data_IF_991775441113
#
_entry.id   IF_991775441113
#
_cell.length_a   1.000
_cell.length_b   1.000
_cell.length_c   1.000
_cell.angle_alpha   90.00
_cell.angle_beta   90.00
_cell.angle_gamma   90.00
#
_symmetry.space_group_name_H-M   'P 1'
#
loop_
_entity.id
_entity.type
_entity.pdbx_description
1 polymer ?
#
# COMPACT_ATOMS: atom_id res chain seq x y z
N UNK A 1 23.57 17.50 0.51
CA UNK A 1 23.23 18.45 -1.25
C UNK A 1 21.85 17.28 -1.98
N UNK A 2 21.49 18.60 -2.58
CA UNK A 2 19.88 18.21 -3.07
C UNK A 2 20.30 17.67 -4.23
N UNK A 3 20.15 16.30 -4.24
CA UNK A 3 19.95 15.34 -5.38
C UNK A 3 18.66 15.72 -6.59
N UNK A 4 19.18 15.95 -7.83
CA UNK A 4 18.00 16.76 -8.75
C UNK A 4 17.63 15.48 -9.26
N UNK A 5 17.04 14.88 -8.38
CA UNK A 5 15.80 13.51 -8.82
C UNK A 5 15.12 13.94 -10.20
N UNK A 6 15.13 13.33 -11.48
CA UNK A 6 14.45 13.50 -12.45
C UNK A 6 13.91 12.40 -12.80
N UNK A 7 12.27 12.34 -12.87
CA UNK A 7 11.49 11.09 -13.35
C UNK A 7 12.65 10.86 -14.47
N UNK A 8 12.62 9.24 -15.35
CA UNK A 8 13.31 9.13 -16.29
C UNK A 8 12.34 9.31 -17.79
N UNK A 9 12.75 10.43 -18.65
CA UNK A 9 12.11 10.50 -19.75
C UNK A 9 11.73 9.62 -20.66
N UNK A 10 12.58 8.53 -20.35
CA UNK A 10 12.29 7.13 -21.48
C UNK A 10 11.30 6.39 -20.85
N UNK A 11 10.59 6.40 -19.36
CA UNK A 11 9.58 5.83 -19.39
C UNK A 11 8.30 6.05 -19.46
N UNK A 12 7.88 7.24 -20.09
CA UNK A 12 6.90 7.66 -20.42
C UNK A 12 6.08 7.37 -20.87
N UNK A 13 6.63 5.82 -21.66
CA UNK A 13 5.77 4.75 -22.98
C UNK A 13 5.51 3.62 -22.00
N UNK A 14 5.92 3.72 -20.67
CA UNK A 14 5.98 2.30 -20.00
C UNK A 14 5.30 2.53 -18.39
N UNK A 15 4.08 3.88 -18.78
CA UNK A 15 3.15 3.94 -17.16
C UNK A 15 2.25 3.11 -17.48
N UNK A 16 2.43 2.50 -15.49
CA UNK A 16 1.06 1.53 -15.62
C UNK A 16 -0.27 1.91 -14.85
N UNK A 17 0.50 2.79 -13.65
CA UNK A 17 -0.64 3.43 -12.68
C UNK A 17 0.07 4.71 -12.11
N UNK A 18 -1.15 5.28 -11.69
CA UNK A 18 -0.53 6.63 -11.08
C UNK A 18 -1.07 6.32 -9.72
N UNK A 19 -0.57 6.53 -8.23
CA UNK A 19 -1.60 6.71 -7.10
C UNK A 19 -1.56 7.80 -6.80
N UNK A 20 -1.77 7.89 -5.20
CA UNK A 20 -1.91 9.66 -4.67
C UNK A 20 -0.51 10.13 -4.89
N UNK A 21 0.52 9.72 -4.27
CA UNK A 21 2.09 10.01 -4.30
C UNK A 21 3.54 9.44 -5.45
N UNK A 22 2.53 7.98 -5.85
CA UNK A 22 3.66 6.96 -6.68
C UNK A 22 3.22 7.60 -7.98
N UNK A 23 3.88 7.07 -8.89
CA UNK A 23 3.58 6.63 -10.11
C UNK A 23 4.92 5.44 -10.48
N UNK A 24 3.86 4.70 -10.76
CA UNK A 24 4.06 3.06 -11.27
C UNK A 24 4.69 3.01 -12.82
N UNK A 25 6.10 2.60 -12.84
CA UNK A 25 6.06 2.15 -14.71
C UNK A 25 6.68 1.05 -14.77
N UNK A 26 5.95 0.07 -15.86
CA UNK A 26 6.36 -0.86 -16.22
C UNK A 26 7.75 -1.01 -16.66
N UNK A 27 8.62 -1.92 -15.91
CA UNK A 27 9.86 -2.05 -16.57
C UNK A 27 10.25 -3.75 -17.32
N UNK A 28 9.02 -4.68 -17.00
CA UNK A 28 9.71 -5.81 -17.45
C UNK A 28 8.11 -6.29 -17.45
N UNK A 29 8.07 -7.59 -17.96
CA UNK A 29 6.82 -8.58 -17.88
C UNK A 29 6.79 -9.15 -15.83
N UNK A 30 7.68 -8.79 -15.28
CA UNK A 30 7.96 -9.02 -14.13
C UNK A 30 7.94 -7.96 -12.78
N UNK A 31 8.68 -7.03 -13.18
CA UNK A 31 9.13 -6.16 -13.05
C UNK A 31 8.56 -4.58 -13.32
N UNK A 32 8.17 -3.83 -11.91
CA UNK A 32 7.69 -2.42 -11.96
C UNK A 32 8.62 -1.43 -11.15
N UNK A 33 8.58 -0.45 -11.54
CA UNK A 33 9.44 0.43 -10.88
C UNK A 33 8.20 1.89 -10.54
N UNK A 34 8.08 2.25 -8.87
CA UNK A 34 7.46 2.83 -8.33
C UNK A 34 8.49 4.18 -8.21
N UNK A 35 7.72 5.53 -8.63
CA UNK A 35 8.62 6.73 -8.65
C UNK A 35 7.62 7.95 -7.70
N UNK A 36 8.18 8.70 -7.36
CA UNK A 36 7.25 9.83 -6.66
C UNK A 36 6.49 10.79 -8.03
N UNK A 37 5.48 11.25 -8.31
CA UNK A 37 4.63 11.62 -9.01
C UNK A 37 5.39 13.30 -9.08
N UNK A 38 6.01 13.62 -9.96
CA UNK A 38 6.73 14.99 -10.16
C UNK A 38 5.30 15.64 -10.98
N UNK A 39 5.61 16.93 -10.41
CA UNK A 39 4.56 17.92 -11.76
C UNK A 39 5.61 18.87 -12.06
N UNK A 40 5.08 20.08 -12.88
CA UNK A 40 6.33 20.68 -13.36
C UNK A 40 5.82 21.99 -11.66
N UNK A 41 7.31 22.37 -11.74
CA UNK A 41 7.04 23.21 -10.19
C UNK A 41 6.77 24.97 -10.91
N UNK A 42 5.52 24.82 -11.34
CA UNK A 42 4.95 26.36 -11.59
C UNK A 42 4.87 27.32 -10.74
N UNK A 43 4.50 26.61 -9.34
CA UNK A 43 4.48 27.41 -8.16
C UNK A 43 4.96 26.71 -7.03
N UNK A 44 4.44 27.67 -5.77
CA UNK A 44 5.09 27.02 -4.52
C UNK A 44 4.44 26.04 -4.03
N UNK A 45 3.20 25.88 -4.38
CA UNK A 45 2.22 24.57 -4.69
C UNK A 45 2.62 23.39 -4.91
N UNK A 46 2.92 23.46 -6.62
CA UNK A 46 3.70 22.04 -7.18
C UNK A 46 4.97 21.84 -6.17
N UNK A 47 5.61 22.63 -6.03
CA UNK A 47 7.07 22.53 -4.88
C UNK A 47 6.83 21.82 -3.54
N UNK A 48 5.73 22.32 -3.16
CA UNK A 48 5.52 21.53 -1.83
C UNK A 48 4.94 20.16 -1.60
N UNK A 49 4.10 19.57 -2.67
CA UNK A 49 3.57 18.22 -3.68
C UNK A 49 4.46 17.69 -4.00
N UNK A 50 5.68 18.31 -4.79
CA UNK A 50 6.75 17.59 -5.20
C UNK A 50 7.18 16.99 -4.09
N UNK A 51 7.87 18.19 -3.09
CA UNK A 51 8.87 17.33 -1.54
C UNK A 51 7.81 16.45 -0.85
N UNK A 52 6.24 16.68 -1.07
CA UNK A 52 5.97 15.41 -0.19
C UNK A 52 5.25 14.33 -0.73
N UNK A 53 5.45 13.97 -2.00
CA UNK A 53 5.44 13.17 -2.88
C UNK A 53 6.74 12.16 -3.07
N UNK A 54 7.96 12.54 -2.34
CA UNK A 54 8.85 12.05 -2.99
C UNK A 54 9.00 11.55 -1.47
N UNK A 55 8.40 12.61 -0.25
CA UNK A 55 8.91 12.42 1.18
C UNK A 55 8.23 10.69 1.29
N UNK A 56 6.81 10.62 0.92
CA UNK A 56 6.31 9.50 1.04
C UNK A 56 6.85 8.26 0.05
N UNK A 57 7.43 8.24 -0.99
CA UNK A 57 8.42 7.23 -1.81
C UNK A 57 9.21 6.56 -0.31
N UNK A 58 10.13 8.12 -0.32
CA UNK A 58 11.24 7.72 1.08
C UNK A 58 10.79 7.20 2.09
N UNK A 59 9.61 7.63 2.93
CA UNK A 59 9.25 7.03 3.72
C UNK A 59 8.84 5.35 3.19
N UNK A 60 8.29 4.60 2.34
CA UNK A 60 8.13 3.61 2.00
C UNK A 60 9.34 3.05 1.84
N UNK A 61 10.55 3.47 0.81
CA UNK A 61 11.68 3.18 0.73
C UNK A 61 12.59 2.23 2.33
N UNK A 62 11.99 3.49 3.56
CA UNK A 62 12.36 3.16 4.77
C UNK A 62 11.72 2.11 5.34
N UNK A 63 11.11 2.02 5.28
CA UNK A 63 9.72 0.97 5.89
C UNK A 63 10.40 -0.79 5.14
N UNK A 64 10.50 -1.10 3.58
CA UNK A 64 10.81 -2.08 3.00
C UNK A 64 12.34 -2.46 3.42
N UNK A 65 13.10 -1.47 3.68
CA UNK A 65 14.46 -1.25 4.42
C UNK A 65 14.33 -2.24 5.59
N UNK A 66 13.59 -0.92 6.47
CA UNK A 66 13.80 -1.58 7.66
C UNK A 66 12.95 -3.23 8.05
N UNK A 67 12.19 -3.63 7.20
CA UNK A 67 11.09 -4.88 6.89
C UNK A 67 11.88 -5.90 6.77
N UNK A 68 13.50 -5.75 5.76
CA UNK A 68 14.27 -6.31 5.14
C UNK A 68 15.00 -7.20 6.54
N UNK A 69 15.60 -6.34 7.40
CA UNK A 69 16.11 -6.65 8.36
C UNK A 69 15.54 -7.85 9.43
N UNK A 70 14.24 -8.36 9.58
CA UNK A 70 13.27 -9.15 10.19
C UNK A 70 13.23 -10.62 9.35
N UNK A 71 13.45 -10.14 7.88
CA UNK A 71 13.15 -11.35 7.11
C UNK A 71 12.19 -11.41 6.57
N UNK A 72 11.64 -12.40 5.78
CA UNK A 72 10.43 -12.22 4.61
C UNK A 72 9.39 -12.94 4.86
N UNK A 73 8.08 -12.31 5.06
CA UNK A 73 6.79 -13.19 4.91
C UNK A 73 6.03 -13.38 3.88
N UNK A 74 6.11 -14.73 3.55
CA UNK A 74 5.22 -14.79 2.44
C UNK A 74 3.81 -14.39 1.62
N UNK A 75 3.06 -13.69 2.39
CA UNK A 75 1.94 -12.63 2.58
C UNK A 75 2.55 -10.84 2.39
N UNK A 76 3.79 -10.59 2.20
CA UNK A 76 3.83 -9.46 2.26
C UNK A 76 4.93 -9.06 1.34
N UNK A 77 4.26 -8.29 0.43
CA UNK A 77 5.20 -7.74 -0.77
C UNK A 77 6.71 -7.57 -0.63
N UNK A 78 7.74 -8.03 -1.14
CA UNK A 78 9.31 -6.93 -0.79
C UNK A 78 9.44 -6.57 -2.03
N UNK A 79 10.59 -5.19 -2.09
CA UNK A 79 10.91 -4.54 -2.57
C UNK A 79 12.18 -5.28 -3.26
N UNK A 80 12.09 -5.73 -4.69
CA UNK A 80 13.52 -6.08 -4.98
C UNK A 80 14.61 -5.23 -4.77
N UNK A 81 14.83 -3.94 -4.96
CA UNK A 81 15.84 -2.79 -4.82
C UNK A 81 15.13 -1.53 -4.75
N UNK A 82 15.35 -0.81 -3.61
CA UNK A 82 15.17 0.68 -3.51
C UNK A 82 16.65 1.39 -3.98
N UNK A 83 16.14 2.61 -5.07
CA UNK A 83 17.41 4.00 -5.46
C UNK A 83 16.85 5.03 -5.19
N UNK A 84 17.65 5.65 -4.72
CA UNK A 84 16.85 7.21 -4.77
C UNK A 84 15.75 7.89 -5.93
N UNK A 85 15.74 7.59 -6.89
CA UNK A 85 14.74 7.22 -7.67
C UNK A 85 13.42 7.02 -7.76
N UNK A 86 13.15 5.35 -6.66
CA UNK A 86 12.18 5.31 -6.59
C UNK A 86 12.60 3.57 -6.25
N UNK A 87 11.67 2.71 -6.14
CA UNK A 87 11.56 1.50 -5.79
C UNK A 87 11.06 0.16 -7.34
N UNK A 88 11.67 -0.77 -7.11
CA UNK A 88 11.79 -1.67 -7.74
C UNK A 88 10.98 -2.84 -6.84
N UNK A 89 9.80 -3.43 -7.73
CA UNK A 89 8.78 -3.63 -7.14
C UNK A 89 8.65 -5.12 -7.60
N UNK A 90 8.00 -6.19 -7.63
CA UNK A 90 7.60 -7.54 -8.53
C UNK A 90 6.46 -6.95 -8.97
N UNK A 91 6.17 -7.17 -10.36
CA UNK A 91 4.87 -6.95 -10.80
C UNK A 91 3.71 -7.83 -10.60
N UNK A 92 2.73 -6.88 -10.14
CA UNK A 92 1.59 -7.79 -9.55
C UNK A 92 0.23 -7.47 -10.60
N UNK A 93 0.07 -8.43 -11.45
CA UNK A 93 -1.23 -8.11 -12.60
C UNK A 93 -2.71 -7.32 -12.30
N UNK A 94 -3.02 -7.95 -10.75
CA UNK A 94 -4.28 -7.59 -10.48
C UNK A 94 -4.14 -7.77 -8.51
N UNK A 95 -4.89 -6.55 -8.58
CA UNK A 95 -5.49 -6.57 -7.18
C UNK A 95 -6.19 -7.12 -6.31
N UNK A 96 -6.76 -7.36 -5.16
CA UNK A 96 -8.14 -8.39 -5.03
C UNK A 96 -9.02 -7.46 -4.99
N UNK A 97 -9.37 -6.43 -5.11
CA UNK A 97 -10.33 -5.39 -5.24
C UNK A 97 -10.61 -5.61 -6.99
N UNK A 98 -10.10 -5.71 -8.07
CA UNK A 98 -10.07 -5.76 -9.35
C UNK A 98 -10.69 -7.33 -9.01
N UNK A 99 -9.85 -8.28 -8.77
CA UNK A 99 -10.16 -9.79 -8.90
C UNK A 99 -11.58 -10.31 -8.57
N UNK A 100 -12.18 -9.27 -6.99
CA UNK A 100 -13.35 -9.63 -6.75
C UNK A 100 -14.01 -8.87 -7.74
N UNK A 101 -14.04 -8.10 -8.41
CA UNK A 101 -15.21 -7.28 -9.26
C UNK A 101 -15.02 -7.84 -10.98
N UNK A 102 -14.03 -8.66 -10.93
CA UNK A 102 -14.17 -9.30 -12.29
C UNK A 102 -14.80 -10.75 -12.33
N UNK A 103 -14.80 -11.58 -10.98
CA UNK A 103 -15.58 -12.54 -10.49
C UNK A 103 -16.25 -12.44 -9.54
N UNK A 104 -17.73 -11.68 -9.79
CA UNK A 104 -18.38 -11.54 -8.61
C UNK A 104 -19.82 -13.24 -8.04
N UNK A 105 -19.03 -14.03 -8.66
CA UNK A 105 -19.37 -15.20 -8.32
C UNK A 105 -18.37 -16.62 -7.33
N UNK A 106 -17.53 -15.27 -7.03
CA UNK A 106 -16.63 -16.17 -6.45
C UNK A 106 -16.74 -15.74 -4.67
N UNK A 107 -17.47 -15.16 -4.31
CA UNK A 107 -18.34 -14.89 -3.46
C UNK A 107 -19.21 -16.19 -2.51
N UNK A 108 -19.55 -16.79 -3.61
CA UNK A 108 -19.69 -18.59 -3.60
C UNK A 108 -18.36 -19.32 -2.93
N UNK A 109 -17.33 -18.64 -3.40
CA UNK A 109 -15.89 -19.85 -2.81
C UNK A 109 -15.66 -19.45 -1.98
N UNK A 110 -15.89 -20.33 -0.87
CA UNK A 110 -15.27 -19.91 0.57
C UNK A 110 -14.57 -20.09 1.12
N UNK A 111 -13.29 -21.54 0.23
CA UNK A 111 -11.81 -21.55 0.87
C UNK A 111 -11.17 -20.78 0.47
N UNK A 112 -11.23 -19.75 -0.76
CA UNK A 112 -10.29 -18.88 -1.24
C UNK A 112 -10.65 -18.14 -0.18
N UNK A 113 -11.91 -17.21 -0.17
CA UNK A 113 -12.01 -16.33 0.80
C UNK A 113 -11.20 -16.69 1.87
N UNK A 114 -11.71 -17.77 2.82
CA UNK A 114 -11.09 -18.26 3.98
C UNK A 114 -9.48 -18.33 4.04
N UNK A 115 -8.92 -18.61 3.27
CA UNK A 115 -7.57 -18.38 2.67
C UNK A 115 -6.93 -17.27 2.53
N UNK A 116 -7.27 -15.91 1.81
CA UNK A 116 -6.99 -14.56 1.59
C UNK A 116 -7.06 -14.06 2.91
N UNK A 117 -8.31 -14.01 3.92
CA UNK A 117 -8.88 -13.91 5.13
C UNK A 117 -7.35 -14.15 6.06
N UNK A 118 -6.98 -15.53 6.36
CA UNK A 118 -5.85 -15.90 7.15
C UNK A 118 -4.04 -15.61 6.21
N UNK A 119 -4.32 -14.96 5.36
CA UNK A 119 -3.20 -14.65 4.66
C UNK A 119 -3.11 -13.44 5.23
N UNK A 120 -4.18 -12.84 5.04
CA UNK A 120 -4.31 -11.20 5.35
C UNK A 120 -3.97 -10.88 6.70
N UNK A 121 -4.68 -11.44 7.93
CA UNK A 121 -4.74 -11.48 9.05
C UNK A 121 -3.05 -11.83 9.31
N UNK A 122 -2.70 -12.76 8.70
CA UNK A 122 -1.00 -13.83 9.23
C UNK A 122 0.12 -12.33 8.76
N UNK A 123 -0.41 -11.71 7.40
CA UNK A 123 0.73 -10.37 7.60
C UNK A 123 0.65 -9.29 8.18
N UNK A 124 -0.85 -9.28 8.74
CA UNK A 124 -0.81 -7.85 9.64
C UNK A 124 -0.18 -8.01 11.10
N UNK A 125 -0.21 -9.27 11.18
CA UNK A 125 -0.03 -9.58 12.72
C UNK A 125 1.55 -9.96 12.62
N UNK A 126 2.17 -10.50 11.48
CA UNK A 126 3.95 -10.19 11.27
C UNK A 126 4.39 -8.73 11.00
N UNK A 127 3.66 -7.98 10.78
CA UNK A 127 3.78 -6.59 10.53
C UNK A 127 4.00 -5.50 12.13
N UNK A 128 2.92 -6.49 12.93
CA UNK A 128 2.43 -5.58 14.20
C UNK A 128 3.47 -6.37 14.97
N UNK A 129 3.83 -7.56 14.90
CA UNK A 129 5.09 -8.22 15.65
C UNK A 129 6.37 -7.30 15.71
N UNK A 130 6.63 -6.32 13.83
CA UNK A 130 7.80 -6.38 13.67
C UNK A 130 8.21 -4.44 14.19
N UNK A 131 6.84 -4.15 14.95
CA UNK A 131 6.79 -2.98 15.59
C UNK A 131 5.61 -1.55 14.34
N UNK A 132 5.24 -2.27 13.33
CA UNK A 132 4.72 -1.79 11.93
C UNK A 132 3.04 -1.97 12.44
N UNK A 133 2.25 -0.97 11.30
CA UNK A 133 1.01 -1.19 11.42
C UNK A 133 1.13 0.31 9.69
N UNK A 134 0.38 -0.96 8.82
CA UNK A 134 0.20 -0.44 7.91
C UNK A 134 -0.50 1.02 7.18
N UNK A 135 -1.78 1.67 8.06
CA UNK A 135 -1.91 2.80 8.16
C UNK A 135 -3.03 3.25 7.38
N UNK A 136 -3.26 2.36 5.98
CA UNK A 136 -4.29 2.52 4.65
C UNK A 136 -4.32 1.26 4.57
N UNK A 137 -5.04 0.11 5.02
CA UNK A 137 -5.07 -0.96 4.12
C UNK A 137 -6.16 -1.01 3.28
N UNK A 138 -6.11 -0.89 2.21
CA UNK A 138 -7.67 -1.52 1.33
C UNK A 138 -7.43 -1.88 0.09
N UNK A 139 -8.27 -3.01 -0.13
CA UNK A 139 -7.91 -4.22 -1.37
C UNK A 139 -7.23 -3.63 -2.36
N UNK A 140 -7.28 -2.54 -2.87
CA UNK A 140 -6.82 -2.02 -4.12
C UNK A 140 -5.10 -2.25 -3.32
N UNK A 141 -4.44 -2.17 -2.11
CA UNK A 141 -2.94 -2.17 -1.60
C UNK A 141 -2.43 -3.62 -1.64
N UNK A 142 -3.81 -4.28 -1.58
CA UNK A 142 -3.58 -6.31 -1.93
C UNK A 142 -3.50 -6.67 -3.30
N UNK A 143 -1.83 -6.86 -3.88
CA UNK A 143 -2.10 -7.30 -5.56
C UNK A 143 -2.25 -9.32 -5.11
N UNK A 144 -2.42 -9.60 -5.70
CA UNK A 144 -2.37 -11.47 -5.84
C UNK A 144 -1.73 -11.74 -6.99
N UNK A 145 -1.20 -12.41 -6.25
CA UNK A 145 0.08 -13.37 -7.06
C UNK A 145 -0.33 -14.59 -7.85
N UNK A 146 0.38 -14.98 -9.12
CA UNK A 146 0.03 -16.35 -9.76
C UNK A 146 -0.54 -17.57 -9.30
N UNK A 147 0.07 -17.41 -7.89
CA UNK A 147 -1.02 -18.73 -7.01
C UNK A 147 -2.04 -18.58 -6.50
N UNK A 148 -2.61 -16.84 -6.71
CA UNK A 148 -3.83 -16.65 -5.90
C UNK A 148 -3.42 -16.11 -4.67
N UNK A 149 -2.44 -16.00 -4.01
CA UNK A 149 -2.15 -15.61 -2.54
C UNK A 149 -2.43 -13.97 -2.87
N UNK A 150 -2.43 -13.50 -1.70
CA UNK A 150 -2.57 -12.03 -1.55
C UNK A 150 -1.33 -11.79 -1.08
N UNK A 151 -0.60 -10.19 -1.30
CA UNK A 151 0.59 -9.73 -0.56
C UNK A 151 -0.28 -8.21 -0.55
N UNK A 152 0.18 -8.20 1.14
CA UNK A 152 0.24 -6.49 1.38
C UNK A 152 1.44 -6.11 0.75
N UNK A 153 0.94 -4.90 0.14
CA UNK A 153 1.50 -3.60 -0.61
C UNK A 153 1.29 -2.23 -0.46
N UNK A 154 1.93 -1.30 -0.66
CA UNK A 154 1.80 0.05 -0.37
C UNK A 154 1.85 0.62 0.76
N UNK A 155 3.42 0.34 1.68
CA UNK A 155 3.75 0.95 3.13
C UNK A 155 3.73 2.41 3.17
N UNK A 156 3.24 3.48 1.59
CA UNK A 156 4.14 4.60 2.01
C UNK A 156 3.24 5.53 3.62
N UNK A 157 1.73 4.76 3.89
CA UNK A 157 1.16 5.27 4.91
C UNK A 157 1.83 4.06 6.38
N UNK A 158 2.35 3.20 6.57
CA UNK A 158 2.90 2.86 7.21
C UNK A 158 3.37 3.44 8.39
N UNK A 159 3.22 3.33 9.62
CA UNK A 159 3.46 3.92 10.86
C UNK A 159 4.28 3.05 12.05
N UNK A 160 4.77 3.19 12.56
CA UNK A 160 5.64 2.69 14.04
C UNK A 160 4.27 2.64 14.74
N UNK A 161 3.92 1.26 15.54
CA UNK A 161 2.99 0.75 16.46
C UNK A 161 3.04 2.71 17.64
N UNK A 162 2.41 3.10 18.07
CA UNK A 162 2.20 3.87 19.45
C UNK A 162 2.59 5.36 18.35
N UNK A 163 2.73 5.67 17.25
CA UNK A 163 2.66 6.64 16.37
C UNK A 163 1.78 6.97 16.01
N UNK A 164 1.47 8.75 15.80
CA UNK A 164 -0.07 9.25 15.36
C UNK A 164 -0.33 8.81 13.78
N UNK A 165 -1.56 8.42 13.58
CA UNK A 165 -1.92 7.65 12.04
C UNK A 165 -1.44 9.08 11.11
N UNK A 166 -1.11 8.95 10.13
CA UNK A 166 -0.94 10.04 8.99
C UNK A 166 -1.56 9.84 8.23
N UNK A 167 -2.18 8.63 7.91
CA UNK A 167 -3.73 9.26 6.81
C UNK A 167 -4.80 7.79 7.20
N UNK A 168 -6.06 7.92 7.29
CA UNK A 168 -6.99 7.19 7.59
C UNK A 168 -8.30 8.01 7.25
N UNK A 169 -9.45 7.40 6.27
CA UNK A 169 -10.77 7.51 6.71
C UNK A 169 -11.52 6.90 7.22
N UNK A 170 -11.73 7.55 9.13
CA UNK A 170 -12.53 6.80 9.75
C UNK A 170 -13.50 5.68 9.10
N UNK A 171 -14.47 4.41 9.61
CA UNK A 171 -15.02 4.17 8.92
C UNK A 171 -16.20 4.19 10.44
N UNK A 172 -17.15 4.57 10.41
CA UNK A 172 -18.48 5.34 10.68
C UNK A 172 -18.28 4.65 12.17
N UNK A 173 -18.75 5.68 13.70
CA UNK A 173 -19.49 5.36 14.78
C UNK A 173 -19.44 5.86 15.73
N UNK A 174 -18.67 6.97 16.10
CA UNK A 174 -18.72 8.29 17.23
C UNK A 174 -18.99 9.58 17.21
N UNK A 175 -20.05 10.16 16.68
CA UNK A 175 -20.07 11.39 16.91
C UNK A 175 -20.20 12.33 18.36
N UNK A 176 -19.08 12.72 18.05
CA UNK A 176 -18.73 14.01 19.36
C UNK A 176 -17.79 14.48 19.08
N UNK A 177 -18.29 15.75 19.21
CA UNK A 177 -17.12 16.94 18.94
C UNK A 177 -16.23 17.14 19.33
N UNK A 178 -15.07 16.72 18.33
CA UNK A 178 -13.34 17.33 17.86
C UNK A 178 -13.08 16.82 16.74
N UNK A 179 -12.42 17.45 15.90
CA UNK A 179 -11.48 16.83 15.04
C UNK A 179 -9.90 16.39 15.76
N UNK A 180 -10.24 15.14 16.39
CA UNK A 180 -9.35 13.92 16.99
C UNK A 180 -8.94 13.10 15.89
N UNK A 181 -7.58 13.30 15.66
CA UNK A 181 -6.75 12.63 14.26
C UNK A 181 -6.59 11.19 14.56
N UNK A 182 -6.77 10.13 14.01
CA UNK A 182 -6.77 8.80 14.36
C UNK A 182 -5.11 8.93 14.67
N UNK A 183 -4.82 7.75 16.01
CA UNK A 183 -3.65 7.52 16.65
C UNK A 183 -3.62 6.06 16.35
N UNK A 184 -2.34 5.75 15.94
CA UNK A 184 -1.83 4.14 15.19
C UNK A 184 -2.14 3.23 16.38
N UNK A 185 -3.74 3.41 16.92
CA UNK A 185 -3.76 1.85 18.83
C UNK A 185 -4.74 1.06 17.17
N UNK A 186 -4.58 -0.10 18.42
CA UNK A 186 -5.49 -1.07 18.35
C UNK A 186 -6.44 -0.97 17.04
N UNK A 187 -7.75 -0.52 17.76
CA UNK A 187 -8.87 -0.11 17.34
C UNK A 187 -9.27 0.18 15.91
N UNK A 188 -8.24 0.93 15.23
CA UNK A 188 -8.32 1.65 14.23
C UNK A 188 -7.87 0.55 13.12
N UNK A 189 -6.60 -0.13 13.49
CA UNK A 189 -6.22 -1.54 12.48
C UNK A 189 -7.25 -2.69 12.77
N UNK A 190 -8.24 -2.47 13.87
CA UNK A 190 -8.89 -3.97 13.48
C UNK A 190 -10.27 -3.32 12.21
N UNK A 191 -10.31 -1.93 12.48
CA UNK A 191 -10.90 -1.42 11.77
C UNK A 191 -10.78 -1.30 10.43
N UNK A 192 -9.61 -1.27 9.67
CA UNK A 192 -9.06 -2.09 7.94
C UNK A 192 -9.07 -2.90 7.69
N UNK A 193 -8.59 -3.97 8.29
CA UNK A 193 -8.27 -5.54 8.57
C UNK A 193 -9.93 -5.81 8.47
N UNK A 194 -10.52 -5.48 9.28
CA UNK A 194 -12.23 -5.89 9.12
C UNK A 194 -13.03 -5.41 7.83
N UNK A 195 -12.77 -4.19 7.46
CA UNK A 195 -12.89 -3.55 6.14
C UNK A 195 -12.64 -4.28 5.23
N UNK A 196 -11.84 -5.32 5.15
CA UNK A 196 -11.09 -6.06 4.23
C UNK A 196 -11.96 -7.12 4.33
N UNK A 197 -11.64 -8.02 5.43
CA UNK A 197 -12.61 -8.88 5.53
C UNK A 197 -14.02 -9.06 4.99
N UNK A 198 -14.73 -7.89 5.49
CA UNK A 198 -16.33 -7.75 5.23
C UNK A 198 -16.30 -7.63 3.61
N UNK A 199 -15.48 -7.20 2.70
CA UNK A 199 -15.34 -7.21 1.40
C UNK A 199 -14.87 -8.12 0.21
N UNK A 200 -14.03 -8.67 1.36
CA UNK A 200 -13.81 -10.24 0.72
C UNK A 200 -14.97 -11.25 0.63
N UNK A 201 -15.96 -11.26 1.85
CA UNK A 201 -16.94 -11.74 2.67
C UNK A 201 -18.03 -11.41 1.41
N UNK A 202 -18.38 -10.58 1.08
CA UNK A 202 -19.80 -9.87 0.58
C UNK A 202 -19.70 -9.06 -0.50
N UNK A 203 -18.57 -8.93 -1.44
CA UNK A 203 -18.12 -7.67 -2.22
C UNK A 203 -18.48 -6.16 -2.17
N UNK A 204 -18.46 -5.85 -0.83
CA UNK A 204 -19.01 -4.77 -0.54
C UNK A 204 -18.20 -4.27 0.90
N UNK A 205 -18.02 -2.92 1.04
CA UNK A 205 -17.63 -2.62 2.38
C UNK A 205 -18.62 -2.43 3.23
N UNK A 206 -18.61 -2.79 5.03
CA UNK A 206 -19.55 -2.03 5.54
C UNK A 206 -20.51 -1.47 5.78
#
# INVERSE_FOLDING_TARGET
MAAYRRQFDTLRYNFLDQGNSGTAYTISQHIILKCPTLREEKSHVEKHVNNANTASIDHEKDIYTAMASYGRHPNVLCAILCIPEGIFLPRMKITLHQYLKDNPLLCADTELQNRWISQLISAAAWLEKIGYAHGDLRLDDIPIDVNKDVKIADFDATVEIGSELLAGALPLGKRGRSRQLSTGWPGDRAGFVGSCICNIRYGHPP
#
